data_IF_781017366852
#
_entry.id   IF_781017366852
#
_cell.length_a   1.000
_cell.length_b   1.000
_cell.length_c   1.000
_cell.angle_alpha   90.00
_cell.angle_beta   90.00
_cell.angle_gamma   90.00
#
_symmetry.space_group_name_H-M   'P 1'
#
loop_
_entity.id
_entity.type
_entity.pdbx_description
1 polymer ?
#
# COMPACT_ATOMS: atom_id res chain seq x y z
N UNK A 1 65.78 -25.63 -22.72
CA UNK A 1 65.23 -24.12 -22.52
C UNK A 1 63.48 -24.42 -23.12
N UNK A 2 62.46 -24.89 -21.53
CA UNK A 2 61.25 -25.11 -22.21
C UNK A 2 60.47 -23.90 -21.60
N UNK A 3 59.72 -23.24 -23.13
CA UNK A 3 58.80 -22.27 -22.84
C UNK A 3 57.54 -22.96 -22.67
N UNK A 4 56.89 -23.04 -21.44
CA UNK A 4 55.84 -22.95 -20.99
C UNK A 4 54.60 -22.42 -21.09
N UNK A 5 53.83 -22.37 -22.37
CA UNK A 5 52.63 -22.01 -22.58
C UNK A 5 51.66 -21.85 -21.64
N UNK A 6 51.11 -20.80 -20.69
CA UNK A 6 49.85 -20.91 -19.87
C UNK A 6 48.67 -20.29 -20.63
N UNK A 7 47.89 -21.17 -21.59
CA UNK A 7 46.54 -20.57 -21.99
C UNK A 7 45.73 -20.08 -20.57
N UNK A 8 45.43 -18.58 -21.02
CA UNK A 8 44.71 -18.08 -19.82
C UNK A 8 42.97 -18.45 -20.62
N UNK A 9 42.42 -19.31 -19.77
CA UNK A 9 40.70 -19.56 -20.20
C UNK A 9 40.16 -18.22 -19.70
N UNK A 10 39.80 -17.15 -20.68
CA UNK A 10 38.76 -16.32 -20.15
C UNK A 10 37.40 -16.78 -20.08
N UNK A 11 36.48 -17.17 -19.28
CA UNK A 11 35.26 -17.68 -18.56
C UNK A 11 34.39 -16.46 -19.14
N UNK A 12 33.72 -16.23 -19.43
CA UNK A 12 32.46 -15.28 -19.93
C UNK A 12 31.85 -15.34 -18.75
N UNK A 13 31.54 -14.09 -18.22
CA UNK A 13 31.21 -13.61 -16.93
C UNK A 13 28.92 -13.77 -17.25
N UNK A 14 28.95 -15.09 -16.84
CA UNK A 14 26.96 -15.00 -16.98
C UNK A 14 26.18 -14.19 -16.46
N UNK A 15 25.59 -12.99 -16.97
CA UNK A 15 25.11 -12.42 -16.25
C UNK A 15 23.74 -12.97 -15.65
N UNK A 16 24.01 -13.15 -14.22
CA UNK A 16 22.59 -13.53 -13.71
C UNK A 16 21.27 -12.73 -13.72
N UNK A 17 20.70 -13.41 -14.78
CA UNK A 17 19.11 -13.06 -15.17
C UNK A 17 18.33 -12.84 -13.77
N UNK A 18 17.99 -11.42 -13.22
CA UNK A 18 17.41 -11.35 -12.27
C UNK A 18 15.73 -11.88 -12.59
N UNK A 19 15.43 -12.78 -11.66
CA UNK A 19 14.12 -13.15 -11.79
C UNK A 19 13.10 -11.91 -11.70
N UNK A 20 12.75 -11.96 -13.30
CA UNK A 20 11.31 -10.89 -13.22
C UNK A 20 10.58 -10.45 -12.10
N UNK A 21 10.86 -9.30 -11.63
CA UNK A 21 10.39 -8.81 -10.58
C UNK A 21 8.57 -8.81 -11.17
N UNK A 22 7.59 -9.76 -10.65
CA UNK A 22 6.03 -10.45 -11.01
C UNK A 22 5.10 -9.15 -11.13
N UNK A 23 5.71 -8.30 -10.54
CA UNK A 23 5.00 -6.76 -10.45
C UNK A 23 5.91 -5.68 -11.07
N UNK A 24 4.99 -4.75 -11.67
CA UNK A 24 5.83 -3.27 -11.81
C UNK A 24 4.81 -2.35 -11.30
N UNK A 25 5.21 -0.78 -10.78
CA UNK A 25 4.42 0.09 -10.22
C UNK A 25 5.05 1.07 -10.50
N UNK A 26 3.94 1.87 -11.53
CA UNK A 26 4.11 3.32 -11.87
C UNK A 26 2.77 4.21 -11.66
N UNK A 27 3.33 5.28 -12.02
CA UNK A 27 2.67 6.54 -11.73
C UNK A 27 1.57 6.89 -12.82
N UNK A 28 0.48 7.25 -13.06
CA UNK A 28 -0.22 7.28 -14.06
C UNK A 28 -1.27 8.97 -13.96
N UNK A 29 -1.28 9.74 -14.19
CA UNK A 29 -2.45 10.44 -14.38
C UNK A 29 -3.64 9.79 -15.13
N UNK A 30 -4.40 9.92 -13.86
CA UNK A 30 -5.90 9.16 -13.98
C UNK A 30 -6.90 9.32 -12.61
N UNK A 31 -8.05 9.80 -13.25
CA UNK A 31 -9.12 10.83 -12.32
C UNK A 31 -9.32 9.59 -11.65
N UNK A 32 -9.49 10.03 -10.29
CA UNK A 32 -10.07 9.07 -9.17
C UNK A 32 -11.95 8.72 -9.63
N UNK A 33 -11.93 7.72 -9.78
CA UNK A 33 -12.92 6.51 -10.00
C UNK A 33 -14.41 7.78 -9.43
N UNK A 34 -15.10 7.45 -10.70
CA UNK A 34 -16.70 8.07 -10.78
C UNK A 34 -17.63 7.63 -9.86
N UNK A 35 -17.44 6.31 -9.21
CA UNK A 35 -18.02 5.59 -8.44
C UNK A 35 -17.99 6.19 -6.95
N UNK A 36 -16.55 6.57 -6.64
CA UNK A 36 -16.62 7.50 -4.95
C UNK A 36 -17.44 8.64 -4.65
N UNK A 37 -17.72 8.56 -3.91
CA UNK A 37 -18.67 9.81 -3.21
C UNK A 37 -17.88 11.40 -3.85
N UNK A 38 -18.53 12.59 -4.19
CA UNK A 38 -17.90 13.46 -4.49
C UNK A 38 -16.92 14.01 -3.33
N UNK A 39 -17.64 14.02 -1.99
CA UNK A 39 -16.41 14.18 -0.68
C UNK A 39 -15.12 13.66 -0.34
N UNK A 40 -15.04 12.54 -0.92
CA UNK A 40 -13.93 11.59 -1.01
C UNK A 40 -13.06 12.05 -2.57
N UNK A 41 -13.97 11.85 -3.47
CA UNK A 41 -13.09 12.24 -4.57
C UNK A 41 -12.34 13.25 -5.09
N UNK A 42 -13.05 14.20 -4.60
CA UNK A 42 -12.46 15.55 -4.76
C UNK A 42 -10.90 16.24 -4.02
N UNK A 43 -10.83 15.18 -3.11
CA UNK A 43 -9.65 15.13 -1.52
C UNK A 43 -8.49 13.76 -2.49
N UNK A 44 -8.62 12.86 -3.83
CA UNK A 44 -7.62 12.03 -3.90
C UNK A 44 -7.23 12.96 -4.89
N UNK A 45 -5.83 12.68 -5.12
CA UNK A 45 -4.54 12.64 -6.23
C UNK A 45 -5.33 12.43 -7.69
N UNK A 46 -4.96 12.92 -8.73
CA UNK A 46 -5.05 12.69 -9.96
C UNK A 46 -3.85 11.89 -10.61
N UNK A 47 -2.86 12.00 -9.63
CA UNK A 47 -1.98 10.43 -10.39
C UNK A 47 -1.98 9.35 -9.16
N UNK A 48 -2.50 8.45 -9.90
CA UNK A 48 -2.41 7.17 -9.41
C UNK A 48 -1.41 6.29 -9.81
N UNK A 49 -1.33 5.17 -8.37
CA UNK A 49 -0.25 4.33 -8.16
C UNK A 49 -0.90 3.00 -8.91
N UNK A 50 -0.32 2.87 -10.18
CA UNK A 50 -0.58 2.00 -11.23
C UNK A 50 0.22 0.82 -10.62
N UNK A 51 -0.38 -0.25 -10.12
CA UNK A 51 0.58 -2.17 -10.20
C UNK A 51 0.05 -2.86 -11.24
N UNK A 52 1.04 -3.23 -12.32
CA UNK A 52 1.00 -4.36 -13.13
C UNK A 52 1.65 -5.35 -12.91
N UNK A 53 1.00 -6.74 -13.41
CA UNK A 53 1.52 -7.87 -13.61
C UNK A 53 1.65 -8.28 -15.01
N UNK A 54 2.91 -7.77 -15.70
CA UNK A 54 2.95 -7.63 -17.07
C UNK A 54 2.06 -7.06 -17.57
N UNK A 55 0.89 -6.88 -18.28
CA UNK A 55 0.04 -6.37 -18.90
C UNK A 55 -0.95 -6.04 -18.63
N UNK A 56 -1.40 -6.69 -17.52
CA UNK A 56 -2.70 -7.18 -16.80
C UNK A 56 -2.43 -6.11 -15.35
N UNK A 57 -3.02 -5.15 -15.04
CA UNK A 57 -3.77 -4.12 -13.85
C UNK A 57 -3.83 -4.86 -12.62
N UNK A 58 -3.38 -5.34 -11.58
CA UNK A 58 -3.37 -5.50 -10.29
C UNK A 58 -4.56 -4.89 -9.45
N UNK A 59 -4.27 -3.51 -9.45
CA UNK A 59 -4.75 -2.34 -8.96
C UNK A 59 -4.29 -1.03 -9.42
N UNK A 60 -5.04 -0.31 -8.77
CA UNK A 60 -4.86 1.25 -9.02
C UNK A 60 -5.42 2.22 -7.71
N UNK A 61 -4.46 2.66 -7.22
CA UNK A 61 -4.43 3.24 -5.69
C UNK A 61 -4.45 4.90 -5.88
N UNK A 62 -5.33 5.82 -5.48
CA UNK A 62 -5.25 6.97 -5.68
C UNK A 62 -5.40 7.70 -4.28
N UNK A 63 -3.87 7.75 -3.58
CA UNK A 63 -3.91 9.15 -2.28
C UNK A 63 -4.87 9.99 -2.06
N UNK A 64 -5.02 9.99 -1.14
CA UNK A 64 -5.48 11.84 -0.59
C UNK A 64 -4.38 13.20 -1.05
N UNK A 65 -4.73 13.87 -1.56
CA UNK A 65 -3.37 14.96 -1.91
C UNK A 65 -2.42 15.19 -0.67
N UNK A 66 -2.91 15.30 0.34
CA UNK A 66 -2.32 15.26 1.76
C UNK A 66 -2.79 14.72 2.91
N UNK A 67 -2.20 13.86 3.45
CA UNK A 67 -2.88 13.07 4.14
C UNK A 67 -2.53 13.83 5.72
N UNK A 68 -3.90 13.72 6.65
CA UNK A 68 -3.52 14.44 7.59
C UNK A 68 -2.86 14.09 9.00
N UNK A 69 -2.22 14.31 9.54
CA UNK A 69 -1.57 13.69 10.69
C UNK A 69 -1.20 14.57 11.57
N UNK A 70 -1.17 13.76 12.99
CA UNK A 70 -0.92 14.32 14.41
C UNK A 70 0.34 14.39 14.81
N UNK A 71 0.97 15.32 14.34
CA UNK A 71 2.34 15.64 14.71
C UNK A 71 2.66 17.27 14.69
N UNK A 72 4.18 17.33 16.29
CA UNK A 72 4.07 18.74 16.25
C UNK A 72 5.57 19.09 14.90
N UNK A 73 5.13 19.97 14.42
CA UNK A 73 6.77 20.68 13.66
C UNK A 73 8.02 19.93 13.93
N UNK A 74 8.41 19.67 15.29
CA UNK A 74 9.68 19.04 15.57
C UNK A 74 9.70 17.76 14.61
N UNK A 75 8.61 16.93 14.99
CA UNK A 75 8.58 15.45 14.37
C UNK A 75 8.33 15.26 13.08
N UNK A 76 7.57 16.34 12.27
CA UNK A 76 7.42 16.87 11.05
C UNK A 76 9.08 16.75 10.43
N UNK A 77 9.73 17.53 10.68
CA UNK A 77 11.03 17.32 10.31
C UNK A 77 11.77 16.38 10.93
N UNK A 78 11.99 15.52 11.73
CA UNK A 78 13.06 14.87 12.56
C UNK A 78 12.64 13.01 11.65
N UNK A 79 11.21 13.35 10.97
CA UNK A 79 10.48 12.12 10.31
C UNK A 79 9.49 11.51 11.03
N UNK A 80 8.25 10.77 10.91
CA UNK A 80 7.15 10.18 11.51
C UNK A 80 6.88 9.17 10.38
N UNK A 81 5.97 8.30 11.05
CA UNK A 81 5.51 6.49 10.86
C UNK A 81 4.25 6.55 10.33
N UNK A 82 3.57 5.72 10.37
CA UNK A 82 2.36 5.98 9.82
C UNK A 82 1.28 6.25 11.24
N UNK A 83 2.24 5.86 12.54
CA UNK A 83 1.11 5.85 13.86
C UNK A 83 1.22 7.93 14.07
N UNK A 84 1.30 8.50 13.17
CA UNK A 84 0.80 10.12 12.84
C UNK A 84 -0.65 10.06 12.50
N UNK A 85 -1.01 9.25 11.83
CA UNK A 85 -2.17 8.95 11.10
C UNK A 85 -3.09 8.89 12.03
N UNK A 86 -4.25 9.57 12.13
CA UNK A 86 -5.27 9.39 13.22
C UNK A 86 -6.17 8.00 12.45
N UNK A 87 -6.36 6.78 13.11
CA UNK A 87 -7.08 6.28 12.81
C UNK A 87 -8.30 6.59 12.06
N UNK A 88 -8.94 5.67 11.29
CA UNK A 88 -10.20 6.08 10.54
C UNK A 88 -10.31 7.51 9.58
N UNK A 89 -8.68 7.94 9.42
CA UNK A 89 -8.59 9.01 8.38
C UNK A 89 -9.00 8.44 7.41
N UNK A 90 -9.45 9.63 6.10
CA UNK A 90 -8.99 8.61 4.88
C UNK A 90 -7.58 9.01 3.94
N UNK A 91 -7.33 8.08 3.60
CA UNK A 91 -5.86 7.99 3.00
C UNK A 91 -6.11 7.76 2.03
N UNK A 92 -6.86 7.49 1.33
CA UNK A 92 -6.99 7.33 -0.13
C UNK A 92 -8.21 6.17 -0.80
N UNK A 93 -8.05 5.98 -2.20
CA UNK A 93 -8.78 4.60 -2.59
C UNK A 93 -8.24 4.19 -3.66
N UNK A 94 -8.44 2.66 -3.88
CA UNK A 94 -8.24 1.67 -4.63
C UNK A 94 -9.42 1.08 -5.25
N UNK A 95 -9.07 0.71 -6.73
CA UNK A 95 -9.31 -0.28 -7.56
C UNK A 95 -9.23 -1.71 -7.72
N UNK A 96 -9.75 -2.53 -7.81
CA UNK A 96 -8.85 -3.79 -7.99
C UNK A 96 -10.19 -4.13 -9.49
N UNK A 97 -9.20 -4.44 -10.57
CA UNK A 97 -9.81 -4.92 -11.60
C UNK A 97 -10.53 -6.11 -11.65
N UNK A 98 -10.49 -6.95 -11.05
CA UNK A 98 -10.36 -8.25 -10.80
C UNK A 98 -10.63 -8.90 -9.59
N UNK A 99 -11.17 -9.84 -9.17
CA UNK A 99 -10.73 -10.44 -7.29
C UNK A 99 -9.56 -10.29 -7.21
N UNK A 100 -9.87 -9.78 -5.71
CA UNK A 100 -7.89 -9.66 -4.96
C UNK A 100 -8.07 -10.00 -3.64
N UNK A 101 -7.60 -11.14 -3.16
CA UNK A 101 -6.93 -12.04 -2.01
C UNK A 101 -6.11 -11.25 -1.40
N UNK A 102 -6.52 -10.80 -0.04
CA UNK A 102 -6.15 -9.81 0.69
C UNK A 102 -5.00 -10.75 1.78
N UNK A 103 -4.25 -10.11 2.30
CA UNK A 103 -2.91 -10.70 3.66
C UNK A 103 -3.52 -11.68 4.35
N UNK A 104 -4.62 -11.56 4.78
CA UNK A 104 -5.20 -12.00 5.49
C UNK A 104 -6.08 -13.65 4.85
N UNK A 105 -5.97 -13.83 3.69
CA UNK A 105 -6.63 -14.65 2.63
C UNK A 105 -7.87 -14.57 2.66
N UNK A 106 -8.63 -13.34 2.52
CA UNK A 106 -9.92 -13.05 2.14
C UNK A 106 -10.22 -12.70 1.15
N UNK A 107 -10.89 -13.36 0.11
CA UNK A 107 -11.35 -13.00 -1.22
C UNK A 107 -12.22 -11.66 -1.19
N UNK A 108 -11.43 -10.71 -1.57
CA UNK A 108 -12.22 -9.19 -1.86
C UNK A 108 -12.71 -9.62 -3.98
N UNK A 109 -13.96 -8.88 -3.95
CA UNK A 109 -14.82 -9.05 -5.28
C UNK A 109 -13.52 -7.43 -5.60
N UNK A 110 -13.88 -7.82 -7.14
CA UNK A 110 -13.47 -6.47 -8.11
C UNK A 110 -14.38 -5.34 -8.19
N UNK A 111 -13.51 -4.21 -7.63
CA UNK A 111 -14.21 -3.10 -7.59
C UNK A 111 -13.44 -1.92 -7.02
N UNK A 112 -14.21 -0.79 -6.36
CA UNK A 112 -13.49 1.00 -6.02
C UNK A 112 -13.71 0.74 -4.56
N UNK A 113 -12.90 0.85 -3.46
CA UNK A 113 -12.51 0.68 -2.39
C UNK A 113 -12.08 2.21 -1.61
N UNK A 114 -12.32 2.27 -0.64
CA UNK A 114 -12.29 3.39 0.06
C UNK A 114 -11.02 3.38 1.12
N UNK A 115 -9.68 3.68 1.08
CA UNK A 115 -8.87 3.26 1.81
C UNK A 115 -8.99 4.06 3.38
N UNK A 116 -9.06 3.34 4.58
CA UNK A 116 -9.14 4.40 5.91
C UNK A 116 -7.97 3.96 6.82
N UNK A 117 -7.15 4.11 7.46
CA UNK A 117 -5.99 3.95 8.21
C UNK A 117 -7.09 3.31 9.61
N UNK A 118 -6.11 2.19 10.24
CA UNK A 118 -6.03 1.68 11.01
C UNK A 118 -5.14 0.86 11.70
N UNK A 119 -4.73 0.33 12.97
CA UNK A 119 -4.01 -0.05 13.49
C UNK A 119 -4.76 -1.77 14.15
N UNK A 120 -4.06 -2.48 14.16
CA UNK A 120 -4.46 -3.91 14.89
C UNK A 120 -4.06 -4.07 16.44
N UNK A 121 -4.71 -4.11 17.08
CA UNK A 121 -5.05 -4.08 18.39
C UNK A 121 -4.09 -4.86 18.57
N UNK A 122 -3.04 -4.66 20.00
CA UNK A 122 -2.09 -5.62 20.41
C UNK A 122 -2.22 -6.49 21.79
N UNK A 123 -3.67 -7.24 21.34
CA UNK A 123 -4.39 -8.52 22.20
C UNK A 123 -3.70 -9.58 21.78
N UNK A 124 -4.23 -10.87 22.79
CA UNK A 124 -3.34 -11.79 22.46
C UNK A 124 -3.82 -12.92 21.12
N UNK A 125 -4.97 -12.50 20.56
CA UNK A 125 -5.45 -13.51 19.55
C UNK A 125 -4.81 -12.48 18.09
N UNK A 126 -4.28 -11.54 17.87
CA UNK A 126 -3.74 -10.72 17.09
C UNK A 126 -2.03 -10.66 17.13
N UNK A 127 -1.48 -11.25 18.18
CA UNK A 127 -0.08 -11.64 18.42
C UNK A 127 0.42 -12.69 17.20
N UNK A 128 1.45 -12.05 15.99
CA UNK A 128 1.95 -12.76 15.34
C UNK A 128 0.84 -12.81 13.64
N UNK A 129 0.23 -12.48 13.90
CA UNK A 129 -1.26 -12.25 12.92
C UNK A 129 -0.71 -11.75 10.87
N UNK A 130 0.31 -10.80 11.60
CA UNK A 130 1.64 -9.94 10.65
C UNK A 130 2.30 -9.42 11.23
N UNK A 131 3.00 -9.19 10.31
CA UNK A 131 4.48 -8.57 10.53
C UNK A 131 4.69 -7.14 11.00
N UNK A 132 3.61 -6.36 10.82
CA UNK A 132 3.34 -4.97 11.10
C UNK A 132 1.99 -4.86 11.36
N UNK A 133 1.62 -3.97 12.20
CA UNK A 133 0.10 -3.66 12.98
C UNK A 133 -0.97 -3.05 12.14
N UNK A 134 0.09 -1.89 10.81
CA UNK A 134 -0.13 -0.64 10.50
C UNK A 134 -1.37 -1.57 8.99
N UNK A 135 -2.88 -0.89 8.60
CA UNK A 135 -3.48 -1.11 7.89
C UNK A 135 -4.28 -0.49 7.48
N UNK A 136 -4.63 -0.44 6.00
CA UNK A 136 -5.97 0.18 5.78
C UNK A 136 -7.11 -0.74 5.69
N UNK A 137 -8.12 -0.31 5.73
CA UNK A 137 -9.65 -0.74 6.19
C UNK A 137 -10.35 -0.69 4.88
N UNK A 138 -10.70 -1.08 4.20
CA UNK A 138 -10.85 -1.13 2.70
C UNK A 138 -12.98 -1.31 3.51
N UNK A 139 -13.54 0.09 2.27
CA UNK A 139 -14.83 0.02 2.61
C UNK A 139 -15.50 0.00 1.27
N UNK A 140 -16.57 -0.48 1.15
CA UNK A 140 -17.32 -0.25 -0.62
C UNK A 140 -17.45 0.99 -1.12
N UNK A 141 -16.97 1.81 -2.29
CA UNK A 141 -17.45 3.26 -2.54
C UNK A 141 -18.91 3.60 -2.47
N UNK A 142 -19.27 2.74 -2.80
CA UNK A 142 -20.72 3.05 -2.53
C UNK A 142 -21.54 3.52 -0.99
N UNK A 143 -20.73 2.76 0.10
CA UNK A 143 -21.05 3.01 1.18
C UNK A 143 -20.34 4.33 2.12
N UNK A 144 -18.95 3.91 1.39
CA UNK A 144 -18.23 4.80 2.34
C UNK A 144 -18.23 6.36 1.50
N UNK A 145 -19.24 7.43 1.76
CA UNK A 145 -19.35 8.40 1.64
C UNK A 145 -18.83 10.14 1.96
N UNK A 146 -18.33 9.81 2.99
CA UNK A 146 -18.00 10.93 3.72
C UNK A 146 -16.18 11.21 3.64
N UNK A 147 -15.89 12.37 3.81
CA UNK A 147 -14.13 12.45 3.84
C UNK A 147 -14.04 12.73 5.63
N UNK A 148 -14.69 12.83 6.23
CA UNK A 148 -14.66 12.65 7.65
C UNK A 148 -13.96 11.49 8.16
N UNK A 149 -13.26 11.57 9.43
CA UNK A 149 -12.88 10.22 9.84
C UNK A 149 -14.28 9.64 10.35
N UNK A 150 -13.49 8.23 10.21
CA UNK A 150 -14.65 7.00 10.95
C UNK A 150 -14.28 6.64 11.94
N UNK A 151 -15.17 6.70 13.17
CA UNK A 151 -14.68 6.07 14.31
C UNK A 151 -14.96 4.32 13.78
N UNK A 152 -13.61 3.80 14.79
CA UNK A 152 -13.06 2.36 14.40
C UNK A 152 -13.71 1.31 14.12
N UNK A 153 -14.63 1.35 15.48
CA UNK A 153 -16.17 0.66 15.21
C UNK A 153 -17.13 0.53 13.98
N UNK A 154 -17.35 1.66 13.36
CA UNK A 154 -18.33 1.51 12.53
C UNK A 154 -17.29 1.80 11.07
N UNK A 155 -16.03 2.10 11.09
CA UNK A 155 -15.00 1.78 10.26
C UNK A 155 -14.57 0.35 10.10
N UNK A 156 -14.84 -1.15 11.20
CA UNK A 156 -14.43 -1.87 11.48
C UNK A 156 -15.98 -3.10 10.75
N UNK A 157 -16.99 -2.14 11.35
CA UNK A 157 -18.42 -3.08 10.71
C UNK A 157 -18.92 -2.54 9.18
N UNK A 158 -18.46 -1.67 9.12
CA UNK A 158 -18.48 -1.35 7.25
C UNK A 158 -17.60 -2.19 6.70
N UNK A 159 -16.23 -2.32 6.92
CA UNK A 159 -15.18 -2.76 6.15
C UNK A 159 -15.48 -4.40 6.19
N UNK A 160 -16.31 -5.10 7.57
CA UNK A 160 -16.52 -6.53 7.11
C UNK A 160 -17.54 -6.50 6.17
N UNK A 161 -17.94 -6.11 5.92
CA UNK A 161 -19.21 -6.06 4.38
C UNK A 161 -18.77 -5.99 3.37
N UNK A 162 -17.04 -6.23 3.38
CA UNK A 162 -16.53 -6.64 1.73
C UNK A 162 -16.30 -7.62 1.26
N UNK A 163 -16.28 -8.98 2.25
CA UNK A 163 -16.31 -10.34 1.95
C UNK A 163 -16.76 -10.84 2.75
N UNK A 164 -17.24 -12.17 2.66
CA UNK A 164 -17.88 -13.19 3.40
C UNK A 164 -17.58 -13.51 4.73
N UNK A 165 -16.62 -13.12 5.13
CA UNK A 165 -16.42 -13.37 6.53
C UNK A 165 -16.53 -11.95 7.68
N UNK A 166 -16.22 -12.75 9.03
CA UNK A 166 -16.48 -11.52 10.09
C UNK A 166 -15.34 -10.18 10.45
N UNK A 167 -14.59 -10.36 9.85
CA UNK A 167 -13.03 -9.59 9.92
C UNK A 167 -13.23 -8.61 8.95
N UNK A 168 -12.86 -7.25 9.25
CA UNK A 168 -12.48 -6.49 8.28
C UNK A 168 -11.60 -6.94 6.87
N UNK A 169 -12.52 -6.02 5.88
CA UNK A 169 -11.12 -6.25 4.36
C UNK A 169 -9.73 -5.11 4.81
N UNK A 170 -8.93 -6.42 4.30
CA UNK A 170 -7.63 -5.06 4.74
C UNK A 170 -6.73 -4.89 3.76
N UNK A 171 -5.89 -3.84 3.81
CA UNK A 171 -4.95 -3.59 2.77
C UNK A 171 -3.47 -3.24 3.91
N UNK A 172 -2.50 -4.92 3.97
CA UNK A 172 -0.97 -4.34 4.67
C UNK A 172 -0.34 -3.23 4.25
N UNK A 173 -0.37 -2.92 5.71
CA UNK A 173 1.29 -1.27 4.89
C UNK A 173 2.54 -1.86 5.90
N UNK A 174 3.40 -1.91 4.46
CA UNK A 174 4.97 -2.22 5.32
C UNK A 174 5.58 -0.61 5.51
N UNK A 175 6.33 -0.76 6.55
CA UNK A 175 6.74 0.82 6.88
C UNK A 175 7.61 0.55 5.61
N UNK A 176 7.75 2.21 5.15
CA UNK A 176 8.69 2.88 3.88
C UNK A 176 9.36 3.82 4.11
N UNK A 177 10.81 3.38 4.52
CA UNK A 177 11.85 5.00 4.97
C UNK A 177 12.78 4.98 3.85
N UNK A 178 12.74 4.63 2.25
CA UNK A 178 13.17 5.25 1.31
C UNK A 178 13.23 6.31 1.12
N UNK A 179 14.12 7.32 0.38
CA UNK A 179 13.74 9.04 0.65
C UNK A 179 13.33 8.82 -1.56
N UNK A 180 13.41 7.54 -2.02
CA UNK A 180 13.43 7.73 -3.81
C UNK A 180 11.81 8.25 -3.82
N UNK A 181 11.32 9.30 -4.62
CA UNK A 181 10.12 9.81 -4.64
C UNK A 181 9.06 9.18 -5.72
N UNK A 182 9.73 7.99 -6.65
CA UNK A 182 9.17 7.12 -7.47
C UNK A 182 8.87 5.97 -7.05
N UNK A 183 7.58 5.24 -8.00
CA UNK A 183 7.15 4.53 -7.31
C UNK A 183 7.97 2.85 -7.85
N UNK A 184 8.62 1.79 -6.59
CA UNK A 184 8.55 0.52 -6.88
C UNK A 184 8.04 -0.72 -6.21
N UNK A 185 8.30 -1.88 -7.26
CA UNK A 185 7.65 -2.91 -6.49
C UNK A 185 9.08 -3.53 -5.48
N UNK A 186 8.70 -4.29 -4.34
CA UNK A 186 9.81 -4.42 -3.58
C UNK A 186 9.27 -6.09 -3.16
N UNK A 187 9.88 -7.00 -3.23
CA UNK A 187 10.09 -8.51 -2.56
C UNK A 187 10.27 -8.63 -1.13
N UNK A 188 9.09 -8.76 -0.56
CA UNK A 188 9.31 -8.70 1.34
C UNK A 188 9.89 -10.34 2.00
N UNK A 189 9.92 -11.33 1.09
CA UNK A 189 9.88 -12.24 1.63
C UNK A 189 8.75 -13.24 1.59
N UNK A 190 8.73 -14.61 1.42
CA UNK A 190 7.47 -15.61 1.18
C UNK A 190 6.80 -15.40 0.21
N UNK A 191 6.93 -14.78 -0.75
CA UNK A 191 5.85 -14.41 -1.62
C UNK A 191 5.41 -12.95 -1.58
N UNK A 192 5.44 -12.41 -0.82
CA UNK A 192 4.47 -10.56 0.10
C UNK A 192 5.64 -9.66 -1.30
N UNK A 193 5.05 -9.19 -1.90
CA UNK A 193 5.45 -7.87 -2.57
C UNK A 193 4.59 -6.78 -2.07
N UNK A 194 5.05 -5.66 -2.07
CA UNK A 194 4.75 -4.13 -1.81
C UNK A 194 4.71 -3.29 -2.99
N UNK A 195 4.41 -2.51 -3.38
CA UNK A 195 4.17 -1.23 -4.22
C UNK A 195 4.40 0.07 -3.07
N UNK A 196 5.31 0.75 -3.26
CA UNK A 196 6.28 1.78 -2.69
C UNK A 196 5.72 2.98 -3.45
N UNK A 197 5.71 4.62 -2.75
CA UNK A 197 5.20 5.39 -3.06
C UNK A 197 5.70 6.52 -1.93
N UNK A 198 5.47 7.66 -2.33
CA UNK A 198 6.04 8.66 -1.01
C UNK A 198 4.57 9.95 -1.52
N UNK A 199 3.81 10.11 -0.28
CA UNK A 199 2.86 11.31 0.11
C UNK A 199 3.03 12.20 0.79
N UNK A 200 2.37 13.51 0.17
CA UNK A 200 2.62 14.33 1.20
C UNK A 200 1.37 14.28 2.70
N UNK A 201 2.20 15.17 3.50
CA UNK A 201 1.09 14.78 4.64
C UNK A 201 1.39 16.16 5.78
N UNK A 202 0.03 16.16 6.25
CA UNK A 202 0.12 18.08 7.20
C UNK A 202 0.15 17.74 8.35
N UNK A 203 -0.05 18.56 9.29
CA UNK A 203 -0.37 18.68 10.69
C UNK A 203 -0.95 20.40 10.79
N UNK A 204 -2.09 20.51 10.32
CA UNK A 204 -2.52 22.02 9.98
C UNK A 204 -1.53 22.19 8.91
N UNK A 205 -1.21 23.38 8.78
CA UNK A 205 -0.06 24.17 7.66
C UNK A 205 1.11 23.73 7.25
N UNK A 206 1.43 22.90 8.18
CA UNK A 206 3.36 22.32 8.03
C UNK A 206 2.97 21.37 7.52
N UNK A 207 3.88 20.78 6.21
CA UNK A 207 3.66 19.92 5.50
C UNK A 207 5.07 18.35 5.17
N UNK A 208 4.59 17.83 5.65
CA UNK A 208 6.27 16.59 5.09
C UNK A 208 5.89 15.53 4.41
N UNK A 209 6.75 14.63 3.95
CA UNK A 209 6.17 13.38 3.32
C UNK A 209 6.53 11.95 3.83
N UNK A 210 5.58 11.53 3.69
CA UNK A 210 5.83 9.70 4.33
C UNK A 210 6.13 9.11 3.43
N UNK A 211 6.70 8.02 3.55
CA UNK A 211 6.64 6.72 2.83
C UNK A 211 5.78 5.71 3.06
N UNK A 212 4.87 5.13 1.58
CA UNK A 212 3.96 4.28 1.65
C UNK A 212 4.44 3.56 1.22
N UNK A 213 3.91 1.88 1.59
CA UNK A 213 4.31 0.72 0.77
C UNK A 213 3.21 -0.03 1.03
N UNK A 214 2.34 -0.71 0.16
CA UNK A 214 1.03 -1.38 -0.22
C UNK A 214 1.11 -2.45 -0.70
N UNK A 215 0.46 -3.54 0.00
CA UNK A 215 0.77 -5.11 -0.48
C UNK A 215 0.01 -4.94 -1.66
N UNK A 216 1.02 -5.85 -2.18
CA UNK A 216 0.35 -6.24 -4.13
C UNK A 216 0.29 -7.75 -4.08
N UNK A 217 0.67 -8.48 -2.94
CA UNK A 217 0.35 -9.90 -3.28
C UNK A 217 1.44 -10.38 -2.02
N UNK A 218 0.80 -11.44 -1.89
CA UNK A 218 0.91 -12.32 -0.37
C UNK A 218 -0.06 -12.59 0.89
N UNK A 219 0.19 -13.60 1.43
CA UNK A 219 -0.75 -13.53 2.47
C UNK A 219 -0.13 -13.90 3.63
N UNK A 220 -0.44 -14.01 5.14
CA UNK A 220 0.22 -14.70 6.07
C UNK A 220 0.17 -16.22 6.33
N UNK A 221 0.86 -16.44 6.72
CA UNK A 221 1.59 -18.19 6.78
C UNK A 221 1.97 -18.33 8.37
N UNK A 222 0.99 -19.42 8.62
CA UNK A 222 1.22 -19.45 9.86
C UNK A 222 2.26 -20.16 10.38
#
# INVERSE_FOLDING_TARGET
MRLLAAALLLLPAAALARPDEPFAAKTEALDPPAALAEPVRTLLSKDALVVRSGDAVVMRVWFRDVIPVKATPEQLKNGITYREIPEGALVGAIEFPTAFTDFRKQELAAGVYTLRFAVQPDIGDHTGTAPHPDFCLLSPAGKDRSAEPMEVKDLIELSSTVNEGKHPAVLLLFPNFDKAAGPKVVGKGDGVWVATTRRAVAAGATKASLGFAVTVAGQWKQ
#
